data_IF_896467298344
#
_entry.id   IF_896467298344
#
_cell.length_a   1.000
_cell.length_b   1.000
_cell.length_c   1.000
_cell.angle_alpha   90.00
_cell.angle_beta   90.00
_cell.angle_gamma   90.00
#
_symmetry.space_group_name_H-M   'P 1'
#
loop_
_entity.id
_entity.type
_entity.pdbx_description
1 polymer ?
#
# COMPACT_ATOMS: atom_id res chain seq x y z
N UNK A 1 0.68 0.05 7.99
CA UNK A 1 0.17 0.08 8.89
C UNK A 1 0.21 -0.62 10.88
N UNK A 2 0.82 -1.88 10.17
CA UNK A 2 1.38 -2.95 11.34
C UNK A 2 1.75 -2.27 12.80
N UNK A 3 2.41 -1.16 12.77
CA UNK A 3 2.72 -0.65 14.20
C UNK A 3 1.70 -0.09 14.75
N UNK A 4 0.80 0.51 13.83
CA UNK A 4 -0.56 0.95 14.14
C UNK A 4 -1.32 0.10 15.43
N UNK A 5 -1.40 -1.01 14.70
CA UNK A 5 -2.39 -2.12 15.45
C UNK A 5 -1.21 -2.56 16.53
N UNK A 6 0.14 -2.20 16.86
CA UNK A 6 0.64 -2.67 17.97
C UNK A 6 0.07 -1.10 18.75
N UNK A 7 0.07 0.10 18.28
CA UNK A 7 -0.02 1.23 19.07
C UNK A 7 -1.47 1.21 19.80
N UNK A 8 -2.47 0.47 18.84
CA UNK A 8 -4.29 0.55 19.08
C UNK A 8 -4.24 -0.85 20.30
N UNK A 9 -3.74 -1.56 20.30
CA UNK A 9 -3.46 -2.60 21.58
C UNK A 9 -4.28 -4.09 20.56
N UNK A 10 -4.61 -3.75 18.97
CA UNK A 10 -4.82 -4.98 18.28
C UNK A 10 -4.17 -5.66 17.57
N UNK A 11 -2.77 -5.41 18.00
CA UNK A 11 -1.74 -6.69 17.71
C UNK A 11 -0.83 -6.88 18.61
N UNK A 12 -0.07 -7.77 19.10
CA UNK A 12 0.69 -8.07 19.80
C UNK A 12 2.30 -7.67 19.31
N UNK A 13 2.62 -7.74 20.02
CA UNK A 13 4.58 -7.25 19.17
C UNK A 13 5.11 -8.21 18.63
N UNK A 14 4.95 -9.98 18.96
CA UNK A 14 5.41 -10.40 18.09
C UNK A 14 4.50 -10.48 16.89
N UNK A 15 2.85 -10.91 16.70
CA UNK A 15 1.97 -10.54 15.54
C UNK A 15 3.03 -9.20 14.77
N UNK A 16 3.05 -8.24 15.26
CA UNK A 16 3.78 -7.47 14.19
C UNK A 16 5.11 -7.76 13.61
N UNK A 17 5.60 -7.75 14.40
CA UNK A 17 7.17 -8.28 13.64
C UNK A 17 7.30 -9.64 12.81
N UNK A 18 6.69 -10.56 12.92
CA UNK A 18 6.11 -12.04 12.19
C UNK A 18 5.05 -11.09 10.90
N UNK A 19 4.41 -10.35 11.30
CA UNK A 19 3.50 -9.87 10.17
C UNK A 19 4.18 -9.18 8.74
N UNK A 20 4.88 -8.47 9.70
CA UNK A 20 6.12 -7.58 8.64
C UNK A 20 7.06 -8.53 7.80
N UNK A 21 7.79 -9.63 8.44
CA UNK A 21 8.44 -10.39 7.91
C UNK A 21 7.67 -11.28 7.22
N UNK A 22 6.94 -11.87 7.04
CA UNK A 22 5.56 -12.56 6.20
C UNK A 22 5.45 -11.99 5.13
N UNK A 23 4.92 -10.61 4.99
CA UNK A 23 4.52 -9.81 3.98
C UNK A 23 6.13 -9.58 3.14
N UNK A 24 7.52 -8.84 3.93
CA UNK A 24 8.18 -9.16 3.26
C UNK A 24 8.87 -11.03 2.34
N UNK A 25 8.88 -11.23 2.99
CA UNK A 25 9.06 -12.74 2.24
C UNK A 25 8.19 -13.18 1.17
N UNK A 26 6.64 -12.96 1.14
CA UNK A 26 6.08 -13.28 0.27
C UNK A 26 6.04 -12.16 -1.32
N UNK A 27 6.96 -11.14 -1.17
CA UNK A 27 7.10 -10.34 -1.83
C UNK A 27 8.03 -10.85 -2.41
N UNK A 28 9.45 -10.98 -1.67
CA UNK A 28 10.32 -11.72 -2.00
C UNK A 28 10.38 -12.92 -3.27
N UNK A 29 9.51 -13.76 -2.49
CA UNK A 29 9.32 -15.47 -2.88
C UNK A 29 8.45 -15.00 -4.29
N UNK A 30 7.62 -14.06 -4.29
CA UNK A 30 6.41 -13.99 -5.57
C UNK A 30 7.39 -13.83 -7.04
N UNK A 31 9.00 -13.54 -6.90
CA UNK A 31 9.86 -13.00 -8.10
C UNK A 31 8.82 -11.76 -9.45
N UNK A 32 8.10 -10.70 -8.30
CA UNK A 32 7.52 -10.14 -9.13
C UNK A 32 7.96 -9.37 -10.45
N UNK A 33 7.59 -8.96 -11.34
CA UNK A 33 8.15 -8.21 -12.60
C UNK A 33 9.10 -6.66 -12.22
N UNK A 34 9.81 -6.37 -12.87
CA UNK A 34 10.45 -5.16 -12.39
C UNK A 34 9.40 -3.91 -12.00
N UNK A 35 9.18 -3.36 -10.55
CA UNK A 35 8.12 -2.12 -10.02
C UNK A 35 9.10 -1.12 -9.80
N UNK A 36 8.93 0.00 -9.63
CA UNK A 36 8.49 1.35 -8.83
C UNK A 36 7.43 1.96 -8.57
N UNK A 37 8.09 2.99 -8.13
CA UNK A 37 7.27 3.95 -7.09
C UNK A 37 7.97 5.32 -6.88
N UNK A 38 7.18 6.32 -7.13
CA UNK A 38 7.59 7.87 -7.45
C UNK A 38 6.57 8.56 -6.80
N UNK A 39 7.20 9.64 -5.95
CA UNK A 39 6.59 11.21 -5.19
C UNK A 39 5.95 12.15 -6.44
N UNK A 40 5.23 12.57 -6.83
CA UNK A 40 4.71 13.14 -7.74
C UNK A 40 3.82 14.51 -6.87
N UNK A 41 4.01 15.62 -7.68
CA UNK A 41 3.61 17.02 -7.15
C UNK A 41 2.42 17.46 -8.54
N UNK A 42 1.49 16.27 -8.20
CA UNK A 42 -0.10 16.54 -8.69
C UNK A 42 -1.08 15.81 -7.60
N UNK A 43 -2.49 16.56 -7.92
CA UNK A 43 -3.13 16.17 -7.20
C UNK A 43 -3.74 14.80 -7.56
N UNK A 44 -4.80 13.94 -6.59
CA UNK A 44 -4.91 12.32 -7.09
C UNK A 44 -5.71 12.40 -8.35
N UNK A 45 -6.54 13.12 -8.85
CA UNK A 45 -7.65 13.46 -10.42
C UNK A 45 -6.92 13.79 -11.31
N UNK A 46 -5.54 14.37 -10.86
CA UNK A 46 -4.54 14.84 -12.06
C UNK A 46 -3.54 13.43 -12.46
N UNK A 47 -3.24 12.72 -11.52
CA UNK A 47 -2.48 11.61 -11.84
C UNK A 47 -3.62 10.55 -12.40
N UNK A 48 -5.11 10.23 -11.81
CA UNK A 48 -6.08 9.48 -12.56
C UNK A 48 -6.33 9.56 -14.02
N UNK A 49 -5.75 11.39 -14.35
CA UNK A 49 -5.95 11.79 -15.81
C UNK A 49 -4.58 11.82 -16.79
N UNK A 50 -3.37 11.40 -16.05
CA UNK A 50 -2.30 11.56 -16.53
C UNK A 50 -1.28 10.46 -16.61
N UNK A 51 -1.93 9.66 -15.41
CA UNK A 51 -0.70 8.40 -15.44
C UNK A 51 -0.85 7.53 -16.78
N UNK A 52 0.26 7.02 -17.04
CA UNK A 52 0.43 6.24 -18.17
C UNK A 52 -0.28 4.66 -17.99
N UNK A 53 -0.66 3.94 -19.13
CA UNK A 53 -0.91 2.80 -18.97
C UNK A 53 -0.09 1.80 -17.93
N UNK A 54 -0.45 1.27 -17.04
CA UNK A 54 -0.01 0.42 -15.73
C UNK A 54 0.64 1.14 -14.75
N UNK A 55 1.12 2.52 -14.97
CA UNK A 55 0.97 3.14 -13.57
C UNK A 55 -0.22 3.57 -12.57
N UNK A 56 -0.58 3.50 -11.58
CA UNK A 56 -1.59 3.69 -10.78
C UNK A 56 -1.10 4.98 -9.87
N UNK A 57 -2.47 5.78 -9.52
CA UNK A 57 -1.70 6.99 -7.59
C UNK A 57 -2.20 5.59 -7.07
N UNK A 58 -1.44 5.72 -5.97
CA UNK A 58 -0.84 4.19 -5.02
C UNK A 58 -0.65 4.84 -3.22
N UNK A 59 -1.04 6.82 -2.90
CA UNK A 59 -0.68 6.65 -1.80
C UNK A 59 -0.94 8.59 -2.10
N UNK A 60 -2.15 8.86 -1.36
CA UNK A 60 -2.65 10.35 -1.22
C UNK A 60 -2.23 10.97 -0.41
N UNK A 61 -1.27 11.68 -0.50
CA UNK A 61 -0.13 11.61 0.90
C UNK A 61 -0.44 12.98 1.13
N UNK A 62 -0.93 14.17 0.20
CA UNK A 62 -1.25 15.54 0.43
C UNK A 62 -2.27 16.10 -0.63
N UNK A 63 -2.88 17.22 -0.65
CA UNK A 63 -3.85 17.57 -2.04
C UNK A 63 -2.51 17.73 -2.99
N UNK A 64 -1.97 17.67 -2.77
CA UNK A 64 -1.20 17.84 -4.46
C UNK A 64 0.51 17.29 -4.68
N UNK A 65 0.15 16.57 -3.95
CA UNK A 65 0.90 15.35 -3.86
C UNK A 65 0.56 13.97 -3.92
N UNK A 66 1.42 13.18 -4.44
CA UNK A 66 0.54 11.76 -4.41
C UNK A 66 1.72 10.75 -4.87
N UNK A 67 1.96 9.29 -4.36
CA UNK A 67 3.18 8.52 -4.70
C UNK A 67 2.39 7.59 -5.43
N UNK A 68 2.93 7.51 -7.17
CA UNK A 68 2.42 6.60 -8.22
C UNK A 68 3.37 5.44 -8.20
N UNK A 69 2.73 4.32 -8.74
CA UNK A 69 3.23 3.04 -8.82
C UNK A 69 2.98 2.51 -9.73
N UNK A 70 3.73 1.47 -10.56
CA UNK A 70 3.63 0.71 -11.45
C UNK A 70 4.72 -0.17 -12.20
N UNK A 71 4.98 -0.26 -13.34
CA UNK A 71 6.11 -0.52 -13.80
C UNK A 71 7.66 -0.12 -13.98
N UNK A 72 8.45 -0.09 -13.39
CA UNK A 72 9.67 0.48 -13.35
C UNK A 72 9.74 1.71 -14.67
N UNK A 73 10.30 0.68 -15.94
CA UNK A 73 10.17 1.83 -16.88
C UNK A 73 9.20 2.92 -17.08
N UNK A 74 8.27 2.60 -16.92
CA UNK A 74 7.16 3.11 -17.12
C UNK A 74 6.99 4.34 -16.13
N UNK A 75 7.56 4.03 -14.78
CA UNK A 75 7.80 4.52 -13.55
C UNK A 75 8.28 5.93 -14.02
N UNK A 76 9.75 5.56 -14.92
CA UNK A 76 11.04 6.54 -14.83
C UNK A 76 10.59 7.04 -16.07
N UNK A 77 10.01 6.77 -16.98
CA UNK A 77 9.59 8.00 -17.92
C UNK A 77 8.62 8.90 -17.81
N UNK A 78 7.91 8.43 -16.87
CA UNK A 78 6.62 9.71 -16.30
C UNK A 78 7.21 9.90 -14.98
N UNK A 79 8.00 9.82 -14.74
CA UNK A 79 9.14 10.99 -13.52
C UNK A 79 9.78 11.90 -14.59
N UNK A 80 10.65 11.53 -15.73
CA UNK A 80 11.19 12.32 -16.48
C UNK A 80 10.28 13.45 -17.25
N UNK A 81 9.11 13.14 -17.87
CA UNK A 81 8.27 13.80 -18.35
C UNK A 81 7.54 14.88 -17.34
N UNK A 82 7.34 14.37 -16.01
CA UNK A 82 6.75 15.67 -14.70
C UNK A 82 8.07 16.54 -14.93
N UNK A 83 9.64 16.36 -14.90
CA UNK A 83 10.32 17.23 -14.57
C UNK A 83 10.34 17.70 -15.77
N UNK A 84 10.25 17.55 -16.79
CA UNK A 84 10.50 18.64 -17.88
C UNK A 84 9.01 19.56 -17.87
N UNK A 85 8.34 19.11 -17.55
CA UNK A 85 7.03 20.43 -17.59
C UNK A 85 7.24 20.74 -16.21
N UNK A 86 8.34 20.67 -15.51
CA UNK A 86 8.73 21.63 -14.43
C UNK A 86 7.83 20.78 -12.77
N UNK A 87 7.19 19.75 -12.99
CA UNK A 87 6.19 19.05 -11.76
C UNK A 87 7.76 18.54 -11.22
N UNK A 88 7.29 18.87 -10.00
CA UNK A 88 8.07 17.87 -8.80
C UNK A 88 7.42 16.31 -8.81
N UNK A 89 8.76 15.46 -9.69
CA UNK A 89 9.00 13.92 -9.11
C UNK A 89 10.05 13.60 -8.98
N UNK A 90 9.48 12.57 -7.88
CA UNK A 90 11.24 11.67 -7.25
C UNK A 90 11.02 10.26 -6.44
N UNK A 91 11.72 9.74 -7.70
CA UNK A 91 11.60 7.91 -7.60
C UNK A 91 12.06 7.53 -5.37
N UNK A 92 11.09 7.11 -5.62
CA UNK A 92 10.96 6.42 -3.65
C UNK A 92 11.89 5.01 -4.18
N UNK A 93 12.51 4.86 -3.16
CA UNK A 93 13.17 3.12 -2.98
C UNK A 93 12.03 2.48 -2.44
N UNK A 94 11.40 1.64 -3.58
CA UNK A 94 10.55 0.32 -3.60
C UNK A 94 11.08 -1.33 -3.19
N UNK A 95 12.46 -1.13 -3.70
CA UNK A 95 13.07 -2.35 -3.68
C UNK A 95 12.80 -2.84 -5.06
N UNK A 96 12.23 -2.34 -6.23
CA UNK A 96 11.82 -2.74 -7.42
C UNK A 96 10.56 -3.11 -7.04
N UNK A 97 9.45 -2.40 -6.31
CA UNK A 97 8.27 -3.40 -5.94
C UNK A 97 7.41 -2.13 -6.02
N UNK A 98 6.26 -2.15 -7.24
CA UNK A 98 4.82 -1.38 -7.61
C UNK A 98 4.10 -1.65 -6.07
N UNK A 99 3.74 -1.32 -4.68
CA UNK A 99 3.37 -1.36 -3.66
C UNK A 99 1.94 -1.05 -3.88
N UNK A 100 0.72 -1.01 -3.12
CA UNK A 100 -0.42 -0.50 -3.33
C UNK A 100 -1.15 -0.40 -4.69
N UNK A 101 -0.49 -1.46 -5.48
CA UNK A 101 -1.20 -1.70 -7.00
C UNK A 101 -1.53 -2.77 -7.18
N UNK A 102 -3.02 -3.05 -8.30
CA UNK A 102 -3.07 -4.43 -8.69
C UNK A 102 -2.42 -5.46 -9.10
N UNK A 103 -0.34 -4.72 -9.07
CA UNK A 103 0.68 -5.84 -9.14
C UNK A 103 0.78 -6.76 -7.46
N UNK A 104 0.22 -6.39 -6.32
CA UNK A 104 0.36 -7.00 -5.30
C UNK A 104 -0.83 -8.16 -5.24
N UNK A 105 -1.81 -8.30 -6.46
CA UNK A 105 -2.89 -8.72 -6.15
C UNK A 105 -2.38 -10.76 -6.59
N UNK A 106 -1.22 -10.97 -7.29
CA UNK A 106 -0.80 -12.20 -7.33
C UNK A 106 0.11 -13.07 -5.67
N UNK A 107 0.34 -11.75 -4.83
CA UNK A 107 0.81 -11.98 -3.29
C UNK A 107 -0.10 -12.19 -2.41
N UNK A 108 -1.67 -11.82 -2.61
CA UNK A 108 -2.50 -11.84 -1.46
C UNK A 108 -2.89 -13.13 -1.55
N UNK A 109 -2.73 -13.77 -1.89
CA UNK A 109 -3.37 -15.37 -1.43
C UNK A 109 -2.31 -16.11 -0.40
N UNK A 110 -1.06 -15.86 -0.60
CA UNK A 110 0.45 -16.59 -0.35
C UNK A 110 0.61 -15.74 1.18
N UNK A 111 0.40 -14.51 1.28
CA UNK A 111 0.29 -13.33 2.00
C UNK A 111 -0.61 -13.81 3.55
N UNK A 112 -1.90 -13.69 2.90
CA UNK A 112 -3.10 -14.02 3.65
C UNK A 112 -3.25 -15.63 4.51
N UNK A 113 -2.88 -16.84 3.58
CA UNK A 113 -1.81 -17.80 4.01
C UNK A 113 -1.48 -17.64 5.45
N UNK A 114 -0.19 -17.16 4.97
CA UNK A 114 0.89 -16.72 6.06
C UNK A 114 0.63 -16.02 7.41
N UNK A 115 -0.29 -15.39 7.20
CA UNK A 115 -1.03 -14.08 8.03
C UNK A 115 -1.89 -14.62 9.17
N UNK A 116 -3.01 -15.79 8.44
CA UNK A 116 -3.91 -16.31 8.91
C UNK A 116 -3.30 -17.74 10.35
N UNK A 117 -2.21 -17.67 9.94
CA UNK A 117 -0.95 -18.44 11.18
C UNK A 117 -0.48 -17.77 12.10
N UNK A 118 -0.37 -16.62 11.89
CA UNK A 118 0.37 -15.33 12.65
C UNK A 118 -1.08 -14.27 13.40
N UNK A 119 -1.86 -14.17 12.63
CA UNK A 119 -3.00 -13.33 13.50
C UNK A 119 -4.29 -14.35 13.97
N UNK A 120 -3.97 -15.37 14.36
CA UNK A 120 -5.55 -16.74 14.84
C UNK A 120 -6.52 -15.75 15.50
N UNK A 121 -6.34 -15.14 16.36
CA UNK A 121 -7.70 -14.40 17.19
C UNK A 121 -7.56 -12.92 16.56
N UNK A 122 -7.94 -12.31 15.34
CA UNK A 122 -7.78 -10.76 15.23
C UNK A 122 -8.72 -9.93 16.14
N UNK A 123 -8.15 -9.05 16.62
CA UNK A 123 -8.59 -7.97 17.52
C UNK A 123 -9.17 -7.02 17.26
N UNK A 124 -10.40 -6.13 17.55
CA UNK A 124 -11.28 -5.05 17.46
C UNK A 124 -10.21 -4.09 17.05
N UNK A 125 -9.97 -3.40 16.24
CA UNK A 125 -9.64 -1.97 16.10
C UNK A 125 -10.43 -1.05 16.85
N UNK A 126 -9.86 0.09 17.47
CA UNK A 126 -10.44 0.94 18.03
C UNK A 126 -10.97 1.92 17.42
N UNK A 127 -11.70 3.24 18.05
CA UNK A 127 -12.10 4.02 16.73
C UNK A 127 -11.27 5.54 16.59
N UNK A 128 -9.61 5.37 17.72
CA UNK A 128 -8.86 6.21 17.45
C UNK A 128 -7.84 5.94 16.72
N UNK A 129 -7.89 4.56 15.98
CA UNK A 129 -7.33 4.10 14.71
C UNK A 129 -7.82 4.59 13.22
N UNK A 130 -7.58 5.80 12.49
CA UNK A 130 -8.13 5.91 11.35
C UNK A 130 -7.51 5.01 10.33
N UNK A 131 -8.17 3.94 9.61
CA UNK A 131 -7.84 3.41 8.77
C UNK A 131 -7.31 4.36 7.41
N UNK A 132 -6.17 3.82 7.10
CA UNK A 132 -5.40 4.66 5.66
C UNK A 132 -5.55 3.60 4.09
N UNK A 133 -6.29 2.67 4.51
CA UNK A 133 -5.99 1.25 3.50
C UNK A 133 -8.08 1.01 3.27
N UNK A 134 -8.60 1.19 4.05
CA UNK A 134 -10.33 1.28 3.70
C UNK A 134 -10.76 2.91 3.57
N UNK A 135 -11.60 3.27 2.64
CA UNK A 135 -12.23 4.29 2.44
C UNK A 135 -13.32 4.48 3.66
N UNK A 136 -13.42 5.65 3.98
CA UNK A 136 -14.07 6.10 5.06
C UNK A 136 -15.64 5.98 5.55
N UNK A 137 -16.46 5.42 4.47
CA UNK A 137 -17.62 5.15 3.99
C UNK A 137 -17.24 3.65 4.59
N UNK A 138 -16.18 2.80 4.27
CA UNK A 138 -16.57 1.79 4.64
C UNK A 138 -15.50 0.99 6.35
N UNK A 139 -15.45 2.04 6.76
CA UNK A 139 -15.05 2.09 8.15
C UNK A 139 -15.59 0.97 9.31
N UNK A 140 -17.04 0.92 9.04
CA UNK A 140 -18.42 -0.04 9.52
C UNK A 140 -18.17 -1.39 8.78
N UNK A 141 -17.82 -1.57 7.88
CA UNK A 141 -17.69 -3.33 7.22
C UNK A 141 -16.88 -3.95 8.18
N UNK A 142 -17.28 -5.49 8.09
CA UNK A 142 -16.95 -6.56 8.37
C UNK A 142 -14.95 -6.24 8.44
N UNK A 143 -14.14 -5.80 7.15
CA UNK A 143 -13.16 -5.60 6.68
C UNK A 143 -12.64 -5.24 8.05
N UNK A 144 -13.05 -3.86 7.94
CA UNK A 144 -12.72 -2.51 8.95
C UNK A 144 -12.77 -3.08 9.93
N UNK A 145 -13.44 -3.73 10.84
CA UNK A 145 -13.66 -3.68 12.48
C UNK A 145 -12.76 -4.67 13.09
N UNK A 146 -11.96 -5.38 12.71
CA UNK A 146 -10.66 -6.16 13.12
C UNK A 146 -9.27 -5.91 12.15
N UNK A 147 -8.32 -6.15 13.07
CA UNK A 147 -6.49 -5.92 13.00
C UNK A 147 -6.79 -7.29 12.32
N UNK A 148 -7.44 -7.84 10.95
CA UNK A 148 -7.00 -8.67 10.63
C UNK A 148 -6.20 -9.79 9.64
N UNK A 149 -5.98 -10.85 9.23
CA UNK A 149 -5.13 -11.14 8.43
C UNK A 149 -5.61 -10.35 6.87
N UNK A 150 -6.86 -10.79 6.98
CA UNK A 150 -7.51 -10.19 5.47
C UNK A 150 -7.17 -8.57 5.30
N UNK A 151 -7.56 -7.82 6.93
CA UNK A 151 -7.14 -6.42 6.36
C UNK A 151 -5.68 -5.88 6.07
N UNK A 152 -4.60 -6.32 6.53
CA UNK A 152 -3.15 -6.37 6.57
C UNK A 152 -2.97 -6.58 5.22
N UNK A 153 -3.66 -8.00 4.77
CA UNK A 153 -3.64 -8.12 2.99
C UNK A 153 -4.49 -6.93 2.35
N UNK A 154 -5.68 -6.56 2.66
CA UNK A 154 -5.84 -5.41 1.86
C UNK A 154 -5.19 -4.16 1.52
N UNK A 155 -4.21 -3.51 3.34
CA UNK A 155 -3.49 -2.77 3.20
C UNK A 155 -2.59 -2.88 2.59
N UNK A 156 -1.67 -3.59 1.68
CA UNK A 156 -0.88 -4.21 0.60
C UNK A 156 -0.96 -3.97 -0.61
N UNK A 157 -2.59 -4.06 -0.95
CA UNK A 157 -3.14 -4.07 -2.29
C UNK A 157 -3.70 -3.00 -3.11
N UNK A 158 -4.32 -2.22 -1.59
CA UNK A 158 -4.97 -0.93 -1.89
C UNK A 158 -4.51 0.21 -1.90
N UNK A 159 -5.15 1.46 -2.36
CA UNK A 159 -4.06 2.63 -2.02
C UNK A 159 -4.23 2.70 -0.77
N UNK A 160 -3.07 3.95 -0.18
CA UNK A 160 -3.07 4.69 0.51
C UNK A 160 -3.53 5.89 1.01
N UNK A 161 -4.90 5.82 1.29
CA UNK A 161 -5.39 7.44 1.83
C UNK A 161 -5.06 8.02 2.96
N UNK A 162 -4.02 8.94 2.88
CA UNK A 162 -3.33 9.33 4.11
C UNK A 162 -3.85 10.67 4.56
N UNK A 163 -4.42 11.81 3.42
CA UNK A 163 -5.13 12.83 3.28
C UNK A 163 -5.88 12.94 4.34
#
# INVERSE_FOLDING_TARGET
ELACGYADGSLSHSEVILAAYWRGRCIKEANLPPGGMAAVGLTWEECLAQCPQGVVPACHNAEDTVTVSGPQEAISKFVQELKEQGVFAKEVRSAGVAFHSHYMASIAPTLLAALKKVIKEPQQRSSRWVSTSIPQCEWDSPLALYSSADYHVNNLVSPVLFQ
#
